data_IF_663235017595
#
_entry.id   IF_663235017595
#
_cell.length_a   1.000
_cell.length_b   1.000
_cell.length_c   1.000
_cell.angle_alpha   90.00
_cell.angle_beta   90.00
_cell.angle_gamma   90.00
#
_symmetry.space_group_name_H-M   'P 1'
#
loop_
_entity.id
_entity.type
_entity.pdbx_description
1 polymer ?
#
# COMPACT_ATOMS: atom_id res chain seq x y z
N UNK A 1 23.08 -31.73 39.12
CA UNK A 1 23.62 -31.13 40.15
C UNK A 1 24.91 -32.08 40.36
N UNK A 2 26.22 -31.81 40.37
CA UNK A 2 27.29 -32.19 40.89
C UNK A 2 26.87 -32.63 42.62
N UNK A 3 27.87 -33.02 42.76
CA UNK A 3 27.41 -33.75 44.49
C UNK A 3 28.49 -32.15 45.49
N UNK A 4 27.45 -31.20 46.46
CA UNK A 4 28.31 -30.24 46.39
C UNK A 4 27.36 -29.00 46.33
N UNK A 5 27.25 -29.16 44.60
CA UNK A 5 26.39 -27.84 43.90
C UNK A 5 25.01 -27.39 44.38
N UNK A 6 25.07 -26.08 44.87
CA UNK A 6 24.05 -25.66 45.54
C UNK A 6 23.13 -24.81 43.81
N UNK A 7 23.99 -24.81 42.88
CA UNK A 7 23.41 -24.14 41.54
C UNK A 7 23.90 -24.50 40.35
N UNK A 8 22.50 -24.52 39.30
CA UNK A 8 23.35 -25.06 37.86
C UNK A 8 23.08 -23.56 37.07
N UNK A 9 23.65 -23.80 36.05
CA UNK A 9 23.27 -22.93 34.98
C UNK A 9 23.32 -23.41 33.82
N UNK A 10 21.99 -22.81 33.01
CA UNK A 10 21.07 -23.77 31.98
C UNK A 10 21.28 -22.63 30.45
N UNK A 11 21.75 -22.69 29.91
CA UNK A 11 21.97 -21.89 28.36
C UNK A 11 20.84 -22.22 27.46
N UNK A 12 20.18 -21.49 28.14
CA UNK A 12 18.86 -21.88 26.13
C UNK A 12 19.07 -21.57 24.80
N UNK A 13 19.60 -21.68 23.89
CA UNK A 13 19.47 -20.45 22.70
C UNK A 13 18.15 -20.73 22.42
N UNK A 14 18.33 -19.95 21.28
CA UNK A 14 16.75 -19.56 20.96
C UNK A 14 17.45 -18.99 19.34
N UNK A 15 16.26 -20.00 18.61
CA UNK A 15 16.78 -19.91 17.09
C UNK A 15 16.02 -18.95 16.39
N UNK A 16 16.86 -17.75 15.72
CA UNK A 16 16.10 -17.10 14.83
C UNK A 16 15.85 -17.88 13.36
N UNK A 17 14.47 -17.55 13.60
CA UNK A 17 14.01 -17.84 11.86
C UNK A 17 13.71 -16.44 10.87
N UNK A 18 12.93 -16.49 9.65
CA UNK A 18 12.20 -15.55 9.35
C UNK A 18 10.56 -15.32 8.70
N UNK A 19 9.86 -16.09 9.94
CA UNK A 19 8.46 -16.12 9.55
C UNK A 19 8.01 -15.42 10.84
N UNK A 20 7.34 -14.32 10.52
CA UNK A 20 6.49 -13.63 11.35
C UNK A 20 5.16 -14.20 11.65
N UNK A 21 5.53 -13.91 13.98
CA UNK A 21 4.54 -15.04 14.54
C UNK A 21 4.63 -14.40 15.49
N UNK A 22 3.42 -14.47 15.84
CA UNK A 22 2.76 -13.55 17.74
C UNK A 22 4.20 -14.45 19.11
N UNK A 23 4.44 -12.84 19.59
CA UNK A 23 5.00 -13.54 20.90
C UNK A 23 4.47 -14.50 21.64
N UNK A 24 5.42 -15.48 22.31
CA UNK A 24 5.24 -16.37 22.68
C UNK A 24 5.42 -16.29 24.11
N UNK A 25 4.46 -17.21 25.20
CA UNK A 25 5.22 -17.45 27.11
C UNK A 25 5.59 -19.15 26.68
N UNK A 26 6.75 -19.01 26.99
CA UNK A 26 7.60 -20.31 27.05
C UNK A 26 7.81 -20.24 29.34
N UNK A 27 7.46 -21.42 29.25
CA UNK A 27 7.68 -21.69 30.69
C UNK A 27 8.51 -22.99 31.00
N UNK A 28 9.15 -22.60 31.70
CA UNK A 28 10.17 -23.49 32.21
C UNK A 28 10.09 -24.14 33.43
N UNK A 29 10.39 -25.80 33.47
CA UNK A 29 9.53 -26.03 34.64
C UNK A 29 11.24 -26.91 35.10
N UNK A 30 11.41 -26.62 36.51
CA UNK A 30 12.42 -27.59 36.74
C UNK A 30 12.03 -28.46 37.81
N UNK A 31 12.07 -29.96 38.11
CA UNK A 31 11.61 -31.23 38.49
C UNK A 31 12.92 -31.57 39.65
N UNK A 32 12.57 -32.31 40.40
CA UNK A 32 14.17 -33.62 40.90
C UNK A 32 12.71 -33.94 41.96
N UNK A 33 13.55 -35.53 42.02
CA UNK A 33 13.10 -36.55 42.97
C UNK A 33 13.29 -35.86 44.49
N UNK A 34 11.91 -35.97 45.07
CA UNK A 34 12.08 -35.29 46.38
C UNK A 34 11.95 -33.91 46.91
N UNK A 35 11.74 -33.42 45.73
CA UNK A 35 11.94 -31.96 45.96
C UNK A 35 10.67 -31.12 45.14
N UNK A 36 10.11 -29.95 45.59
CA UNK A 36 9.04 -29.31 44.83
C UNK A 36 9.53 -28.73 43.63
N UNK A 37 8.61 -28.75 42.86
CA UNK A 37 9.11 -28.55 41.18
C UNK A 37 8.59 -26.82 41.20
N UNK A 38 9.53 -26.32 40.70
CA UNK A 38 9.71 -25.23 40.29
C UNK A 38 9.85 -24.78 38.54
N UNK A 39 9.14 -23.01 38.51
CA UNK A 39 8.61 -22.81 37.44
C UNK A 39 8.97 -21.33 36.61
N UNK A 40 9.43 -21.13 36.19
CA UNK A 40 9.51 -19.42 35.78
C UNK A 40 8.77 -19.58 33.93
N UNK A 41 8.74 -17.68 33.56
CA UNK A 41 8.15 -18.01 32.39
C UNK A 41 9.06 -16.42 32.13
N UNK A 42 8.85 -16.58 30.38
CA UNK A 42 9.59 -16.04 29.80
C UNK A 42 8.61 -15.22 28.40
N UNK A 43 8.78 -14.38 27.75
CA UNK A 43 8.34 -13.90 26.69
C UNK A 43 9.35 -14.04 25.85
N UNK A 44 9.07 -14.87 24.43
CA UNK A 44 9.75 -14.80 23.21
C UNK A 44 8.83 -13.96 22.45
N UNK A 45 9.83 -12.89 21.95
CA UNK A 45 9.45 -11.62 20.97
C UNK A 45 9.79 -12.39 20.03
N UNK A 46 8.93 -12.49 18.86
CA UNK A 46 9.17 -12.32 17.39
C UNK A 46 9.48 -11.26 16.98
N UNK A 47 10.59 -10.89 15.91
CA UNK A 47 10.97 -9.33 15.59
C UNK A 47 10.94 -9.49 14.01
N UNK A 48 10.54 -10.57 13.28
CA UNK A 48 10.05 -10.84 11.87
C UNK A 48 8.96 -9.72 11.36
N UNK A 49 9.02 -9.32 10.39
CA UNK A 49 7.62 -8.30 9.50
C UNK A 49 7.51 -9.19 8.16
N UNK A 50 6.22 -9.70 7.90
CA UNK A 50 5.68 -10.04 6.93
C UNK A 50 6.41 -9.56 5.50
N UNK A 51 6.65 -10.67 4.51
CA UNK A 51 7.13 -10.15 3.46
C UNK A 51 5.35 -10.07 2.78
N UNK A 52 5.45 -8.88 1.87
CA UNK A 52 4.35 -9.06 0.82
C UNK A 52 4.83 -9.24 -0.69
N UNK A 53 4.06 -9.73 -1.53
CA UNK A 53 3.88 -9.40 -2.92
C UNK A 53 3.05 -8.60 -3.34
N UNK A 54 2.59 -8.06 -4.64
CA UNK A 54 1.94 -7.25 -5.14
C UNK A 54 1.87 -7.43 -6.65
N UNK A 55 0.47 -8.25 -7.13
CA UNK A 55 0.76 -8.11 -9.12
C UNK A 55 -0.69 -7.30 -9.22
N UNK A 56 -0.21 -6.17 -10.24
CA UNK A 56 -1.71 -5.73 -10.89
C UNK A 56 -2.39 -6.50 -11.99
N UNK A 57 -3.52 -6.23 -12.53
CA UNK A 57 -4.14 -7.14 -13.75
C UNK A 57 -5.28 -5.60 -14.13
N UNK A 58 -5.56 -5.13 -15.22
CA UNK A 58 -4.41 -5.68 -16.18
C UNK A 58 -3.36 -4.15 -15.88
N UNK A 59 -1.95 -3.95 -16.05
CA UNK A 59 -0.97 -2.83 -15.98
C UNK A 59 -1.26 -1.89 -17.03
N UNK A 60 -1.53 -1.77 -17.97
CA UNK A 60 -2.39 -0.83 -18.66
C UNK A 60 -3.43 -0.34 -18.84
N UNK A 61 -3.96 0.61 -18.80
CA UNK A 61 -5.69 1.09 -18.87
C UNK A 61 -5.71 2.14 -19.91
N UNK A 62 -7.01 2.42 -20.39
CA UNK A 62 -7.09 3.93 -20.62
C UNK A 62 -7.70 4.75 -19.73
N UNK A 63 -7.30 6.12 -19.62
CA UNK A 63 -7.86 7.03 -18.42
C UNK A 63 -9.11 6.98 -18.46
N UNK A 64 -10.17 6.75 -19.26
CA UNK A 64 -11.73 6.55 -19.70
C UNK A 64 -12.20 5.15 -18.66
N UNK A 65 -11.34 4.03 -18.20
CA UNK A 65 -11.40 2.89 -17.90
C UNK A 65 -12.05 3.05 -16.18
N UNK A 66 -12.40 4.13 -15.59
CA UNK A 66 -13.28 4.50 -14.40
C UNK A 66 -12.74 3.95 -13.41
N UNK A 67 -13.39 3.40 -12.52
CA UNK A 67 -13.54 2.44 -10.86
C UNK A 67 -12.65 1.42 -10.87
N UNK A 68 -12.75 0.52 -11.99
CA UNK A 68 -12.45 -0.87 -11.78
C UNK A 68 -11.22 -1.32 -12.62
N UNK A 69 -10.44 -0.01 -12.89
CA UNK A 69 -9.63 -0.32 -13.96
C UNK A 69 -8.65 -1.46 -14.45
N UNK A 70 -7.99 -1.57 -12.81
CA UNK A 70 -6.82 -2.70 -12.42
C UNK A 70 -7.53 -3.05 -11.34
N UNK A 71 -6.86 -4.67 -10.97
CA UNK A 71 -6.99 -4.97 -9.57
C UNK A 71 -6.21 -5.49 -9.46
N UNK A 72 -5.77 -5.09 -8.00
CA UNK A 72 -4.21 -5.37 -7.30
C UNK A 72 -4.74 -6.62 -6.58
N UNK A 73 -3.50 -7.28 -6.55
CA UNK A 73 -3.56 -8.66 -5.77
C UNK A 73 -2.01 -8.77 -4.97
N UNK A 74 -2.24 -8.98 -3.85
CA UNK A 74 -1.73 -8.57 -2.71
C UNK A 74 -1.40 -9.98 -2.05
N UNK A 75 -0.51 -10.40 -1.94
CA UNK A 75 -0.09 -12.23 -1.20
C UNK A 75 1.03 -11.80 -0.15
N UNK A 76 0.45 -11.75 1.35
CA UNK A 76 2.11 -12.75 1.79
C UNK A 76 2.51 -13.54 2.41
N UNK A 77 3.59 -14.04 2.58
CA UNK A 77 4.17 -15.33 2.96
C UNK A 77 4.25 -15.60 4.83
N UNK A 78 3.78 -15.30 5.23
CA UNK A 78 3.57 -14.99 6.29
C UNK A 78 2.46 -16.48 6.93
N UNK A 79 2.49 -17.01 7.91
CA UNK A 79 1.48 -17.68 8.73
C UNK A 79 0.44 -16.57 9.25
N UNK A 80 -0.36 -17.38 9.25
CA UNK A 80 -1.59 -16.44 9.53
C UNK A 80 -1.98 -16.64 10.76
N UNK A 81 -1.44 -16.22 11.24
CA UNK A 81 -1.95 -16.01 12.78
C UNK A 81 -1.69 -14.45 13.32
N UNK A 82 -1.46 -13.77 12.53
CA UNK A 82 -1.67 -12.42 12.81
C UNK A 82 -2.43 -11.47 11.77
N UNK A 83 -3.39 -10.20 12.34
CA UNK A 83 -3.96 -9.09 11.32
C UNK A 83 -2.78 -8.39 10.94
N UNK A 84 -3.11 -7.80 9.72
CA UNK A 84 -1.93 -7.11 8.98
C UNK A 84 -2.88 -6.05 8.33
N UNK A 85 -1.85 -4.89 8.52
CA UNK A 85 -3.14 -3.27 7.92
C UNK A 85 -2.15 -2.91 6.95
N UNK A 86 -2.58 -2.94 5.75
CA UNK A 86 -1.72 -2.62 4.20
C UNK A 86 -2.17 -0.94 3.99
N UNK A 87 -1.29 -0.49 4.20
CA UNK A 87 -1.58 1.34 3.96
C UNK A 87 -1.20 1.16 2.52
N UNK A 88 -2.10 2.06 1.42
CA UNK A 88 -1.54 2.12 0.30
C UNK A 88 -1.60 3.61 -0.46
N UNK A 89 -0.90 3.83 -1.31
CA UNK A 89 -0.12 5.15 -2.11
C UNK A 89 0.34 5.30 -3.06
N UNK A 90 0.20 6.11 -4.08
CA UNK A 90 0.50 6.29 -5.59
C UNK A 90 1.56 7.58 -5.84
N UNK A 91 2.41 7.57 -6.66
CA UNK A 91 3.17 9.10 -6.98
C UNK A 91 2.53 9.74 -7.85
N UNK A 92 1.08 9.45 -8.45
CA UNK A 92 0.39 10.11 -8.90
C UNK A 92 -0.05 11.71 -8.59
N UNK A 93 -0.23 12.41 -9.30
CA UNK A 93 -0.58 13.50 -8.26
C UNK A 93 -2.57 13.75 -8.47
N UNK A 94 -3.21 12.48 -7.41
CA UNK A 94 -4.69 12.19 -7.17
C UNK A 94 -5.66 12.15 -8.68
N UNK A 95 -4.53 11.03 -9.22
CA UNK A 95 -5.30 10.53 -10.89
C UNK A 95 -5.67 9.01 -10.44
N UNK A 96 -5.71 8.34 -9.43
CA UNK A 96 -6.02 6.82 -9.05
C UNK A 96 -7.45 7.31 -8.09
N UNK A 97 -8.37 5.94 -8.06
CA UNK A 97 -9.62 6.13 -7.24
C UNK A 97 -9.26 4.59 -6.40
N UNK A 98 -8.82 4.42 -5.00
CA UNK A 98 -8.53 3.41 -4.35
C UNK A 98 -8.49 3.79 -3.03
N UNK A 99 -8.88 2.63 -2.04
CA UNK A 99 -9.15 2.34 -0.83
C UNK A 99 -7.71 2.69 -0.38
N UNK A 100 -7.41 3.63 0.87
CA UNK A 100 -6.01 4.13 1.39
C UNK A 100 -5.39 2.88 2.36
N UNK A 101 -6.28 2.44 2.56
CA UNK A 101 -6.12 1.20 3.74
C UNK A 101 -6.68 -0.37 3.59
N UNK A 102 -5.94 -1.73 3.31
CA UNK A 102 -6.70 -2.59 3.56
C UNK A 102 -6.52 -3.64 4.95
N UNK A 103 -6.80 -4.69 5.54
CA UNK A 103 -6.87 -5.25 6.01
C UNK A 103 -7.15 -6.60 5.68
N UNK A 104 -5.85 -7.25 5.97
CA UNK A 104 -5.92 -9.01 5.80
C UNK A 104 -6.14 -9.35 7.54
N UNK A 105 -6.65 -10.23 7.90
CA UNK A 105 -7.16 -10.51 9.04
C UNK A 105 -6.45 -11.96 8.85
N UNK A 106 -6.45 -12.75 10.50
CA UNK A 106 -5.84 -13.84 10.56
C UNK A 106 -6.23 -14.61 9.67
N UNK A 107 -5.28 -15.51 9.16
CA UNK A 107 -5.95 -16.68 8.24
C UNK A 107 -5.91 -16.29 6.74
N UNK A 108 -5.82 -15.18 6.66
CA UNK A 108 -5.98 -14.52 4.85
C UNK A 108 -4.36 -14.17 4.23
N UNK A 109 -4.37 -15.25 3.37
CA UNK A 109 -2.69 -14.82 2.83
C UNK A 109 -3.30 -13.76 1.39
N UNK A 110 -4.13 -14.18 1.14
CA UNK A 110 -4.01 -13.22 -0.07
C UNK A 110 -5.60 -11.80 -0.54
N UNK A 111 -5.46 -10.87 -0.59
CA UNK A 111 -6.32 -10.09 -0.60
C UNK A 111 -6.45 -9.19 -1.96
N UNK A 112 -7.83 -8.93 -2.87
CA UNK A 112 -7.61 -8.29 -4.33
C UNK A 112 -8.72 -7.51 -3.83
N UNK A 113 -8.55 -6.25 -4.45
CA UNK A 113 -9.09 -4.88 -4.61
C UNK A 113 -8.99 -4.05 -5.76
N UNK A 114 -9.70 -3.21 -5.97
CA UNK A 114 -9.97 -2.70 -7.69
C UNK A 114 -9.17 -1.42 -7.10
N UNK A 115 -8.50 -0.79 -8.06
CA UNK A 115 -7.95 0.56 -8.67
C UNK A 115 -8.80 0.90 -9.65
N UNK A 116 -9.20 2.27 -9.19
CA UNK A 116 -9.72 3.14 -10.31
C UNK A 116 -8.81 4.55 -11.10
N UNK A 117 -9.22 5.11 -12.60
CA UNK A 117 -8.43 5.73 -13.20
C UNK A 117 -9.70 7.17 -13.20
N UNK A 118 -8.90 7.91 -12.80
CA UNK A 118 -9.37 9.32 -12.94
C UNK A 118 -9.92 10.10 -14.40
N UNK A 119 -10.82 10.19 -15.20
CA UNK A 119 -11.07 10.75 -16.28
C UNK A 119 -10.64 12.18 -16.55
N UNK A 120 -9.96 12.72 -17.31
CA UNK A 120 -10.06 14.04 -17.52
C UNK A 120 -10.64 14.48 -18.74
N UNK A 121 -10.25 15.53 -19.17
CA UNK A 121 -10.45 16.48 -21.09
C UNK A 121 -9.28 17.10 -21.30
N UNK A 122 -8.14 17.05 -20.82
CA UNK A 122 -6.98 16.91 -21.19
C UNK A 122 -6.09 16.45 -21.76
N UNK A 123 -5.36 16.82 -22.99
CA UNK A 123 -4.50 15.89 -23.85
C UNK A 123 -3.50 15.98 -22.98
N UNK A 124 -2.88 15.36 -22.26
CA UNK A 124 -1.19 15.04 -21.29
C UNK A 124 -0.49 14.20 -21.68
N UNK A 125 -1.32 12.68 -22.42
CA UNK A 125 0.07 11.71 -23.21
C UNK A 125 -0.41 10.81 -22.03
N UNK A 126 0.14 9.82 -22.43
CA UNK A 126 0.41 8.58 -21.74
C UNK A 126 1.27 8.69 -20.53
N UNK A 127 1.29 8.24 -19.16
CA UNK A 127 2.17 8.30 -18.38
C UNK A 127 2.46 7.10 -17.42
N UNK A 128 2.80 6.85 -16.06
CA UNK A 128 2.76 5.75 -15.56
C UNK A 128 2.91 6.12 -13.90
N UNK A 129 2.50 5.27 -13.46
CA UNK A 129 1.52 5.66 -12.10
C UNK A 129 2.59 4.69 -10.97
N UNK A 130 2.99 4.80 -9.97
CA UNK A 130 4.01 3.98 -9.24
C UNK A 130 2.79 3.58 -7.70
N UNK A 131 2.27 2.34 -7.75
CA UNK A 131 1.29 2.24 -6.88
C UNK A 131 1.72 1.31 -5.58
N UNK A 132 2.20 1.62 -4.36
CA UNK A 132 2.83 1.11 -3.40
C UNK A 132 2.03 0.72 -2.43
N UNK A 133 2.06 -0.75 -1.75
CA UNK A 133 1.59 -1.26 -0.37
C UNK A 133 2.80 -1.21 0.82
N UNK A 134 2.48 -0.72 1.58
CA UNK A 134 3.27 -1.03 2.94
C UNK A 134 2.64 -1.68 4.07
N UNK A 135 3.18 -2.60 4.53
CA UNK A 135 2.66 -3.02 5.61
C UNK A 135 2.64 -2.06 7.14
N UNK A 136 1.45 -2.15 7.74
CA UNK A 136 1.73 -1.46 9.11
C UNK A 136 1.28 -2.58 9.99
N UNK A 137 2.30 -2.89 11.03
CA UNK A 137 1.84 -4.05 11.86
C UNK A 137 1.23 -3.05 13.15
N UNK A 138 0.31 -2.99 13.96
CA UNK A 138 -0.55 -2.14 14.77
C UNK A 138 -0.45 -3.60 15.91
N UNK A 139 -0.94 -3.93 15.93
CA UNK A 139 -1.60 -5.56 17.34
C UNK A 139 -1.00 -6.61 17.37
N UNK A 140 0.32 -6.88 17.25
CA UNK A 140 1.46 -7.72 17.26
C UNK A 140 2.48 -7.78 18.62
N UNK A 141 2.02 -8.16 19.87
CA UNK A 141 2.53 -7.61 20.75
C UNK A 141 4.05 -7.47 20.71
N UNK A 142 4.42 -7.72 19.98
CA UNK A 142 5.85 -7.98 19.38
C UNK A 142 6.64 -6.22 19.55
N UNK A 143 7.12 -6.35 20.85
CA UNK A 143 7.56 -4.95 20.84
C UNK A 143 8.98 -4.43 20.58
N UNK A 144 9.40 -5.65 20.21
CA UNK A 144 10.75 -6.15 19.54
C UNK A 144 10.60 -5.46 17.76
N UNK A 145 9.31 -5.13 17.07
CA UNK A 145 9.71 -4.58 15.85
C UNK A 145 10.47 -3.81 15.30
N UNK A 146 9.95 -2.30 16.24
CA UNK A 146 10.12 -1.01 16.18
C UNK A 146 9.26 -0.59 15.16
N UNK A 147 9.76 -0.20 14.41
CA UNK A 147 9.70 0.90 12.47
C UNK A 147 9.62 0.05 11.65
N UNK A 148 10.27 -1.01 11.77
CA UNK A 148 10.11 -2.26 10.86
C UNK A 148 8.88 -2.17 9.65
N UNK A 149 9.17 -1.73 7.99
CA UNK A 149 7.96 -1.85 7.53
C UNK A 149 8.39 -2.62 5.79
N UNK A 150 7.94 -3.21 5.65
CA UNK A 150 7.78 -3.95 4.33
C UNK A 150 7.09 -3.30 2.81
N UNK A 151 7.34 -3.03 2.06
CA UNK A 151 6.62 -2.43 1.14
C UNK A 151 7.66 -3.09 -0.22
N UNK A 152 6.01 -2.73 -1.28
CA UNK A 152 5.84 -3.54 -2.57
C UNK A 152 5.37 -2.31 -2.99
N UNK A 153 6.04 -2.23 -4.41
CA UNK A 153 5.93 -1.37 -5.38
C UNK A 153 5.77 -1.49 -7.05
N UNK A 154 4.32 -1.20 -7.76
CA UNK A 154 4.34 -2.16 -8.73
C UNK A 154 3.80 -0.62 -9.25
N UNK A 155 3.67 -0.79 -10.96
CA UNK A 155 3.69 0.24 -12.21
C UNK A 155 2.57 0.04 -13.09
N UNK A 156 1.54 1.20 -12.76
CA UNK A 156 0.23 0.98 -13.90
C UNK A 156 0.81 2.32 -15.12
N UNK A 157 0.48 2.04 -15.96
CA UNK A 157 0.35 2.87 -17.17
C UNK A 157 -0.89 2.84 -17.83
N UNK A 158 -1.10 4.31 -17.50
CA UNK A 158 -2.56 5.22 -18.04
C UNK A 158 -1.94 5.93 -19.33
N UNK A 159 -3.15 5.80 -20.55
CA UNK A 159 -2.76 6.02 -21.83
C UNK A 159 -4.18 7.02 -21.60
N UNK A 160 -3.85 7.96 -22.45
CA UNK A 160 -4.69 9.13 -22.73
C UNK A 160 -5.49 9.23 -23.60
N UNK A 161 -6.44 9.38 -23.76
CA UNK A 161 -8.24 8.88 -24.63
C UNK A 161 -8.35 10.25 -25.09
N UNK A 162 -7.94 11.46 -24.83
CA UNK A 162 -8.46 13.08 -25.20
C UNK A 162 -7.68 13.15 -26.23
N UNK A 163 -8.81 13.76 -27.26
CA UNK A 163 -8.12 14.42 -28.69
C UNK A 163 -7.92 15.45 -28.26
N UNK A 164 -7.24 16.86 -28.95
CA UNK A 164 -7.33 18.14 -28.96
C UNK A 164 -8.27 18.52 -29.57
N UNK A 165 -9.13 19.55 -28.71
CA UNK A 165 -10.33 20.06 -29.22
C UNK A 165 -9.72 21.87 -28.18
N UNK A 166 -10.44 22.63 -29.25
CA UNK A 166 -10.41 23.98 -28.81
C UNK A 166 -12.30 24.24 -28.52
N UNK A 167 -12.12 25.51 -27.60
CA UNK A 167 -13.72 25.95 -27.20
C UNK A 167 -12.95 27.65 -27.33
N UNK A 168 -14.56 28.13 -27.89
CA UNK A 168 -14.22 29.51 -28.19
C UNK A 168 -15.97 30.35 -27.47
N UNK A 169 -15.08 31.25 -26.70
CA UNK A 169 -16.51 31.79 -25.73
C UNK A 169 -16.52 33.31 -26.14
N UNK A 170 -17.61 34.27 -26.14
CA UNK A 170 -17.37 35.18 -26.35
C UNK A 170 -18.00 36.20 -24.71
N UNK A 171 -18.16 37.52 -24.50
CA UNK A 171 -18.44 37.99 -23.15
C UNK A 171 -19.55 38.62 -23.72
N UNK A 172 -20.12 38.87 -25.13
CA UNK A 172 -21.52 38.95 -25.74
C UNK A 172 -21.99 38.16 -26.02
N UNK A 173 -23.07 37.97 -26.18
CA UNK A 173 -23.74 37.66 -27.30
C UNK A 173 -25.05 37.92 -27.97
N UNK A 174 -25.23 38.99 -27.59
CA UNK A 174 -25.74 40.60 -28.53
C UNK A 174 -24.83 41.67 -28.77
N UNK A 175 -24.73 41.97 -29.99
CA UNK A 175 -23.89 43.41 -30.06
C UNK A 175 -24.41 44.60 -31.14
N UNK A 176 -24.83 45.25 -30.54
CA UNK A 176 -25.34 46.62 -31.31
C UNK A 176 -24.60 47.25 -32.79
N UNK A 177 -25.28 47.23 -34.06
CA UNK A 177 -24.72 47.55 -35.25
C UNK A 177 -24.26 48.98 -34.49
N UNK A 178 -22.91 49.04 -34.77
CA UNK A 178 -22.28 50.40 -34.31
C UNK A 178 -21.96 50.69 -32.71
N UNK A 179 -21.42 49.65 -31.77
CA UNK A 179 -20.71 49.26 -30.94
C UNK A 179 -19.55 49.59 -30.90
N UNK A 180 -18.67 50.38 -31.12
CA UNK A 180 -17.39 50.85 -31.21
C UNK A 180 -16.57 49.81 -30.19
N UNK A 181 -17.09 49.22 -29.31
CA UNK A 181 -16.12 47.87 -28.41
C UNK A 181 -16.39 46.57 -29.11
N UNK A 182 -17.48 46.60 -29.95
CA UNK A 182 -17.12 45.30 -30.47
C UNK A 182 -17.46 43.94 -29.11
N UNK A 183 -17.28 42.63 -29.53
CA UNK A 183 -17.35 41.63 -28.68
C UNK A 183 -15.95 40.95 -28.56
N UNK A 184 -15.44 40.87 -27.59
CA UNK A 184 -13.75 39.88 -26.89
C UNK A 184 -14.20 38.55 -27.25
N UNK A 185 -13.47 37.73 -27.98
CA UNK A 185 -13.81 36.28 -28.07
C UNK A 185 -12.20 35.42 -27.30
N UNK A 186 -12.53 34.81 -26.59
CA UNK A 186 -11.87 33.99 -25.85
C UNK A 186 -11.43 32.61 -26.54
N UNK A 187 -10.31 31.97 -26.84
CA UNK A 187 -9.98 30.94 -27.21
C UNK A 187 -9.05 30.14 -26.16
N UNK A 188 -9.59 28.63 -25.97
CA UNK A 188 -8.96 27.83 -24.94
C UNK A 188 -8.96 26.49 -26.17
N UNK A 189 -7.80 25.73 -25.40
CA UNK A 189 -7.42 24.64 -26.22
C UNK A 189 -7.44 24.03 -24.81
N UNK A 190 -6.97 22.24 -24.52
CA UNK A 190 -7.22 21.14 -24.07
C UNK A 190 -6.30 20.50 -23.79
N UNK A 191 -4.86 20.92 -24.33
CA UNK A 191 -3.49 20.28 -24.32
C UNK A 191 -2.87 21.07 -24.11
N UNK A 192 -1.69 20.50 -24.43
CA UNK A 192 -0.45 21.38 -23.67
C UNK A 192 -0.16 22.47 -24.32
N UNK A 193 0.25 23.76 -23.73
CA UNK A 193 0.60 25.01 -24.96
C UNK A 193 1.60 24.78 -25.93
N UNK A 194 2.82 23.49 -25.89
CA UNK A 194 3.20 23.68 -26.33
C UNK A 194 3.50 22.20 -27.26
N UNK A 195 3.11 22.10 -28.96
CA UNK A 195 3.25 23.63 -29.35
C UNK A 195 3.06 24.51 -29.96
N UNK A 196 2.69 25.83 -30.57
CA UNK A 196 2.32 27.08 -30.90
C UNK A 196 1.01 26.36 -31.89
N UNK A 197 -0.20 26.70 -32.00
CA UNK A 197 -1.25 26.42 -33.12
C UNK A 197 -0.74 27.41 -34.27
N UNK A 198 -0.73 26.62 -35.45
CA UNK A 198 -0.64 27.31 -36.68
C UNK A 198 -2.44 27.60 -37.18
#
# INVERSE_FOLDING_TARGET
FPAGATEAVIDIPIVQDNLPANDETIKIIASADHHLTASTLFILHDDDVPAISMTLQPTTVSEAAGYNAVYATITRNSAVNSKITLKLSDDSNNELYYTQTITMNEGVEEVTFPIGVKDNQKVDGTRTVKFTAAVYITDCGCSAIGNKQTTVTETITITDNDGPTLNITSDKTTIPEGDATGAQLTIRRNDDASPPLT
#
